data_IF_432336414947
#
_entry.id   IF_432336414947
#
_cell.length_a   1.000
_cell.length_b   1.000
_cell.length_c   1.000
_cell.angle_alpha   90.00
_cell.angle_beta   90.00
_cell.angle_gamma   90.00
#
_symmetry.space_group_name_H-M   'P 1'
#
loop_
_entity.id
_entity.type
_entity.pdbx_description
1 polymer ?
#
# COMPACT_ATOMS: atom_id res chain seq x y z
N UNK A 1 -15.17 -12.50 11.57
CA UNK A 1 -16.30 -11.24 11.64
C UNK A 1 -15.47 -10.31 11.53
N UNK A 2 -16.17 -9.70 10.56
CA UNK A 2 -15.57 -7.96 10.40
C UNK A 2 -16.67 -7.28 10.79
N UNK A 3 -15.83 -6.17 11.45
CA UNK A 3 -16.37 -4.81 12.39
C UNK A 3 -15.71 -3.72 11.84
N UNK A 4 -16.16 -2.68 11.47
CA UNK A 4 -15.94 -1.00 11.30
C UNK A 4 -15.76 -0.71 12.76
N UNK A 5 -14.49 0.15 13.04
CA UNK A 5 -13.98 0.94 13.81
C UNK A 5 -13.40 2.41 13.04
N UNK A 6 -13.75 3.62 13.99
CA UNK A 6 -13.61 4.79 13.68
C UNK A 6 -12.66 5.59 14.37
N UNK A 7 -11.61 6.49 14.29
CA UNK A 7 -10.94 7.58 15.02
C UNK A 7 -10.49 8.59 14.56
N UNK A 8 -10.01 9.36 15.03
CA UNK A 8 -9.59 10.61 14.79
C UNK A 8 -8.69 10.80 13.91
N UNK A 9 -8.10 11.55 12.63
CA UNK A 9 -6.86 11.47 11.85
C UNK A 9 -6.30 12.62 12.31
N UNK A 10 -5.00 12.53 12.23
CA UNK A 10 -3.91 13.22 13.11
C UNK A 10 -4.22 14.91 11.97
N UNK A 11 -4.34 14.67 10.51
CA UNK A 11 -5.18 15.97 9.87
C UNK A 11 -6.25 16.35 10.26
N UNK A 12 -7.32 16.10 9.50
CA UNK A 12 -8.27 16.83 9.84
C UNK A 12 -9.56 15.43 9.50
N UNK A 13 -10.71 15.77 10.52
CA UNK A 13 -11.82 14.32 10.33
C UNK A 13 -11.17 12.99 10.87
N UNK A 14 -12.16 12.13 10.48
CA UNK A 14 -12.16 10.50 10.85
C UNK A 14 -11.62 9.62 10.12
N UNK A 15 -11.12 8.92 10.38
CA UNK A 15 -10.38 8.03 9.87
C UNK A 15 -11.29 6.28 9.73
N UNK A 16 -12.45 5.90 8.42
CA UNK A 16 -12.74 4.10 8.65
C UNK A 16 -11.75 3.18 8.84
N UNK A 17 -11.78 2.19 9.40
CA UNK A 17 -11.07 1.35 9.29
C UNK A 17 -11.64 -0.15 9.48
N UNK A 18 -11.46 -1.10 9.03
CA UNK A 18 -11.83 -2.50 9.35
C UNK A 18 -11.25 -3.43 9.98
N UNK A 19 -11.74 -4.21 10.96
CA UNK A 19 -10.97 -5.41 11.90
C UNK A 19 -12.21 -6.44 11.67
N UNK A 20 -10.77 -7.63 10.49
CA UNK A 20 -11.28 -8.95 10.50
C UNK A 20 -11.22 -10.09 11.95
N UNK A 21 -12.15 -10.52 12.52
CA UNK A 21 -11.66 -10.96 13.88
C UNK A 21 -11.80 -12.28 13.44
N UNK A 22 -10.98 -13.28 13.90
CA UNK A 22 -10.67 -14.52 13.75
C UNK A 22 -11.65 -15.50 14.94
N UNK A 23 -11.47 -16.75 14.60
CA UNK A 23 -12.37 -17.67 15.81
C UNK A 23 -11.76 -18.22 16.97
N UNK A 24 -11.97 -17.32 18.14
CA UNK A 24 -11.22 -17.67 19.16
C UNK A 24 -9.94 -16.34 19.76
N UNK A 25 -8.82 -16.75 20.10
CA UNK A 25 -7.53 -16.35 20.80
C UNK A 25 -6.83 -15.74 19.25
N UNK A 26 -6.43 -14.52 18.33
CA UNK A 26 -5.36 -14.06 17.56
C UNK A 26 -4.31 -14.57 17.85
N UNK A 27 -3.69 -15.32 16.74
CA UNK A 27 -1.77 -15.69 16.99
C UNK A 27 -1.06 -14.83 16.47
N UNK A 28 -1.39 -13.78 15.75
CA UNK A 28 -0.86 -12.45 15.48
C UNK A 28 -1.69 -11.18 14.77
N UNK A 29 -1.14 -10.38 14.38
CA UNK A 29 -1.67 -9.21 13.51
C UNK A 29 -1.17 -8.93 12.42
N UNK A 30 -2.35 -8.68 11.59
CA UNK A 30 -1.83 -8.25 10.05
C UNK A 30 -2.37 -7.09 9.55
N UNK A 31 -1.65 -5.82 10.00
CA UNK A 31 -2.31 -4.79 9.66
C UNK A 31 -1.92 -4.52 7.86
N UNK A 32 -2.84 -4.19 7.14
CA UNK A 32 -2.82 -3.76 5.36
C UNK A 32 -3.19 -2.13 5.49
N UNK A 33 -2.31 -2.28 4.47
CA UNK A 33 -2.60 -0.64 4.18
C UNK A 33 -2.66 -0.87 2.08
N UNK A 34 -3.95 -0.66 1.94
CA UNK A 34 -3.87 -0.01 0.83
C UNK A 34 -3.31 0.61 -0.36
N UNK A 35 -3.65 0.65 -1.83
CA UNK A 35 -3.27 1.59 -2.61
C UNK A 35 -4.25 2.79 -3.09
N UNK A 36 -3.80 3.61 -3.74
CA UNK A 36 -4.59 4.65 -4.66
C UNK A 36 -5.73 4.25 -4.94
N UNK A 37 -6.81 4.86 -5.14
CA UNK A 37 -7.82 4.82 -5.48
C UNK A 37 -8.58 3.82 -5.47
N UNK A 38 -8.37 3.51 -3.98
CA UNK A 38 -9.44 1.95 -3.89
C UNK A 38 -9.76 1.80 -2.30
N UNK A 39 -10.22 0.94 -1.69
CA UNK A 39 -10.44 1.32 -0.30
C UNK A 39 -10.81 -0.02 0.52
N UNK A 40 -10.66 -0.35 1.58
CA UNK A 40 -10.14 -1.38 2.36
C UNK A 40 -10.80 -2.91 2.30
N UNK A 41 -12.13 -2.48 1.93
CA UNK A 41 -12.98 -3.86 1.78
C UNK A 41 -12.65 -4.35 0.68
N UNK A 42 -12.25 -4.20 -0.29
CA UNK A 42 -11.06 -4.69 -1.73
C UNK A 42 -10.54 -6.08 -1.20
N UNK A 43 -9.76 -5.68 0.12
CA UNK A 43 -8.92 -6.64 0.94
C UNK A 43 -9.73 -8.12 1.68
N UNK A 44 -11.08 -8.30 1.54
CA UNK A 44 -12.06 -8.86 2.16
C UNK A 44 -11.76 -10.54 2.16
N UNK A 45 -11.73 -10.68 0.71
CA UNK A 45 -11.00 -12.07 0.50
C UNK A 45 -9.82 -12.26 1.25
N UNK A 46 -8.84 -11.96 1.10
CA UNK A 46 -7.84 -12.11 1.55
C UNK A 46 -7.45 -12.03 3.21
N UNK A 47 -8.47 -10.84 3.63
CA UNK A 47 -8.51 -10.67 5.58
C UNK A 47 -9.33 -11.81 5.82
N UNK A 48 -10.05 -12.47 5.05
CA UNK A 48 -11.19 -13.69 5.72
C UNK A 48 -10.43 -15.06 5.49
N UNK A 49 -9.40 -15.11 4.35
CA UNK A 49 -8.30 -16.10 4.26
C UNK A 49 -7.66 -16.01 5.51
N UNK A 50 -6.66 -14.84 5.69
CA UNK A 50 -6.04 -14.98 7.32
C UNK A 50 -7.00 -15.18 8.40
N UNK A 51 -8.01 -14.69 8.64
CA UNK A 51 -8.79 -14.71 9.83
C UNK A 51 -9.41 -16.34 9.87
N UNK A 52 -9.56 -16.95 8.85
CA UNK A 52 -9.45 -18.51 9.33
C UNK A 52 -8.34 -19.20 9.25
N UNK A 53 -7.19 -18.71 9.19
CA UNK A 53 -5.93 -19.36 9.70
C UNK A 53 -5.30 -18.47 10.99
N UNK A 54 -6.38 -17.79 11.93
CA UNK A 54 -6.22 -17.72 13.48
C UNK A 54 -5.52 -16.03 13.21
N UNK A 55 -5.31 -15.04 12.30
CA UNK A 55 -4.97 -14.17 12.43
C UNK A 55 -5.96 -12.85 12.31
N UNK A 56 -5.40 -12.12 13.43
CA UNK A 56 -6.30 -10.74 13.61
C UNK A 56 -5.84 -9.64 12.14
N UNK A 57 -6.88 -9.51 11.34
CA UNK A 57 -6.32 -8.23 10.45
C UNK A 57 -7.42 -7.01 10.84
N UNK A 58 -6.67 -6.10 10.32
CA UNK A 58 -6.79 -4.60 10.27
C UNK A 58 -6.33 -3.87 9.26
N UNK A 59 -7.01 -2.79 8.85
CA UNK A 59 -7.01 -1.96 7.53
C UNK A 59 -7.62 -0.83 7.84
N UNK A 60 -7.37 0.53 7.36
CA UNK A 60 -8.02 1.46 7.21
C UNK A 60 -8.03 2.05 5.73
N UNK A 61 -9.35 2.69 5.65
CA UNK A 61 -9.52 4.04 4.53
C UNK A 61 -8.79 5.20 4.59
N UNK A 62 -7.33 5.06 4.05
CA UNK A 62 -6.77 6.05 3.69
C UNK A 62 -7.55 7.50 3.62
N UNK A 63 -6.90 9.03 4.44
CA UNK A 63 -7.79 9.93 4.09
C UNK A 63 -8.01 10.34 2.78
N UNK A 64 -9.37 10.52 2.10
CA UNK A 64 -9.43 10.65 1.14
C UNK A 64 -10.31 9.80 0.18
N UNK A 65 -9.76 8.69 0.83
CA UNK A 65 -10.33 7.22 0.35
C UNK A 65 -11.66 6.33 0.94
N UNK A 66 -12.78 5.63 0.32
CA UNK A 66 -12.82 4.76 0.87
C UNK A 66 -14.14 5.58 1.77
N UNK A 67 -14.20 5.02 2.97
CA UNK A 67 -15.42 6.10 3.88
C UNK A 67 -14.25 7.08 4.68
N UNK A 68 -13.41 7.07 4.71
CA UNK A 68 -12.61 8.25 5.12
C UNK A 68 -12.39 9.19 4.06
N UNK A 69 -13.54 9.48 3.69
CA UNK A 69 -14.03 10.44 2.83
C UNK A 69 -14.86 11.89 3.85
N UNK A 70 -14.01 13.47 4.52
CA UNK A 70 -14.51 13.68 5.09
C UNK A 70 -15.33 14.74 4.85
N UNK A 71 -16.56 15.67 5.70
CA UNK A 71 -17.46 16.20 5.41
C UNK A 71 -17.03 17.13 4.29
N UNK A 72 -16.22 17.53 3.84
CA UNK A 72 -15.98 18.69 2.61
C UNK A 72 -15.88 17.28 1.17
N UNK A 73 -16.22 16.26 1.65
CA UNK A 73 -16.58 15.51 0.25
C UNK A 73 -14.96 15.39 -0.78
N UNK A 74 -13.66 15.61 -0.35
CA UNK A 74 -12.69 15.80 -1.25
C UNK A 74 -11.94 14.74 -1.24
N UNK A 75 -11.70 14.13 -2.62
CA UNK A 75 -11.69 12.63 -2.97
C UNK A 75 -9.81 12.66 -3.09
N UNK A 76 -9.38 11.44 -2.67
CA UNK A 76 -7.88 11.84 -2.94
C UNK A 76 -7.20 12.87 -2.63
N UNK A 77 -6.71 13.32 -1.72
CA UNK A 77 -6.54 14.24 -0.79
C UNK A 77 -6.16 13.80 0.13
N UNK A 78 -4.51 14.26 0.59
CA UNK A 78 -4.44 13.78 2.46
C UNK A 78 -4.30 15.17 2.35
N UNK A 79 -5.40 15.59 3.52
CA UNK A 79 -5.40 16.84 4.88
C UNK A 79 -3.95 16.92 5.33
N UNK A 80 -2.78 17.72 5.56
CA UNK A 80 -1.68 17.56 6.40
C UNK A 80 -0.64 16.48 5.96
N UNK A 81 -0.94 16.09 4.24
CA UNK A 81 0.38 15.60 3.62
C UNK A 81 0.34 13.92 3.86
N UNK A 82 1.89 13.26 3.43
CA UNK A 82 1.85 12.30 2.98
C UNK A 82 2.50 11.74 4.82
N UNK A 83 3.07 12.78 5.28
CA UNK A 83 3.42 11.91 6.48
C UNK A 83 1.92 11.90 7.74
N UNK A 84 1.08 12.84 7.56
CA UNK A 84 -0.05 12.96 8.19
C UNK A 84 -0.69 11.54 7.84
N UNK A 85 -0.80 11.25 7.08
CA UNK A 85 -1.67 9.81 6.38
C UNK A 85 -0.55 8.18 6.51
N UNK A 86 0.83 8.70 6.78
CA UNK A 86 1.69 7.54 7.84
C UNK A 86 0.99 7.59 9.15
N UNK A 87 0.94 8.87 10.09
CA UNK A 87 0.67 9.02 10.96
C UNK A 87 -0.74 8.63 11.66
N UNK A 88 -1.74 8.34 10.71
CA UNK A 88 -2.97 7.93 10.82
C UNK A 88 -2.66 6.68 10.65
N UNK A 89 -2.10 5.70 10.05
CA UNK A 89 -1.87 4.18 10.24
C UNK A 89 -1.11 3.50 10.82
N UNK A 90 -0.39 4.70 11.29
CA UNK A 90 0.62 4.09 13.07
C UNK A 90 -0.36 4.78 14.27
N UNK A 91 -1.62 5.44 14.30
CA UNK A 91 -2.53 5.50 15.55
C UNK A 91 -3.16 4.18 15.13
N UNK A 92 -3.81 3.71 14.30
CA UNK A 92 -3.97 2.02 14.08
C UNK A 92 -3.82 1.09 14.55
N UNK A 93 -2.44 1.17 14.44
CA UNK A 93 -0.98 0.20 14.41
C UNK A 93 -1.18 0.47 16.13
N UNK A 94 -0.88 1.32 16.54
CA UNK A 94 -0.77 1.88 18.39
C UNK A 94 -1.76 1.24 19.00
N UNK A 95 -3.40 1.68 19.15
CA UNK A 95 -4.39 1.27 19.21
C UNK A 95 -4.85 -0.40 18.97
N UNK A 96 -3.92 -0.91 18.14
CA UNK A 96 -4.25 -2.26 17.92
C UNK A 96 -3.17 -2.79 18.88
N UNK A 97 -2.20 -2.59 19.29
CA UNK A 97 -1.01 -3.02 19.74
C UNK A 97 -1.10 -2.92 21.43
N UNK A 98 -2.10 -1.45 21.79
CA UNK A 98 -2.81 -1.50 23.16
C UNK A 98 -3.50 -2.61 23.36
N UNK A 99 -4.44 -2.95 22.47
CA UNK A 99 -5.16 -4.13 23.38
C UNK A 99 -4.83 -5.85 22.82
N UNK A 100 -3.66 -5.34 22.03
CA UNK A 100 -2.94 -6.86 21.78
C UNK A 100 -1.45 -6.70 22.08
N UNK A 101 -1.00 -6.52 23.38
CA UNK A 101 0.15 -6.26 23.13
C UNK A 101 1.40 -7.66 23.19
N UNK A 102 1.12 -8.75 23.52
CA UNK A 102 2.01 -9.76 23.09
C UNK A 102 1.59 -10.53 21.42
N UNK A 103 1.22 -9.53 20.89
CA UNK A 103 0.57 -10.27 19.55
C UNK A 103 1.89 -9.63 18.82
N UNK A 104 2.42 -11.12 17.84
CA UNK A 104 3.58 -10.71 16.66
C UNK A 104 2.63 -9.70 15.64
N UNK A 105 2.98 -8.99 15.17
CA UNK A 105 2.48 -7.83 14.54
C UNK A 105 3.52 -7.61 13.13
N UNK A 106 2.72 -8.31 11.88
CA UNK A 106 2.88 -7.68 10.35
C UNK A 106 2.20 -6.63 9.71
N UNK A 107 3.33 -6.17 9.15
CA UNK A 107 2.72 -4.97 8.06
C UNK A 107 2.45 -5.27 6.95
N UNK A 108 1.80 -5.24 6.05
CA UNK A 108 1.31 -5.56 4.76
C UNK A 108 0.93 -4.22 3.95
N UNK A 109 1.68 -3.56 2.79
CA UNK A 109 1.32 -2.72 2.04
C UNK A 109 1.50 -3.36 0.76
N UNK A 110 0.38 -2.42 -0.20
CA UNK A 110 0.04 -2.94 -1.53
C UNK A 110 0.05 -1.45 -2.38
N UNK A 111 0.91 -1.62 -3.31
CA UNK A 111 0.98 -0.45 -4.04
C UNK A 111 1.37 0.97 -3.45
N UNK A 112 0.75 2.09 -3.68
CA UNK A 112 1.01 3.20 -3.13
C UNK A 112 1.39 2.76 -1.28
N UNK A 113 0.28 1.86 -0.87
CA UNK A 113 0.68 1.50 0.49
C UNK A 113 1.59 0.67 0.81
N UNK A 114 2.18 -0.03 -0.15
CA UNK A 114 4.20 -0.05 -0.27
C UNK A 114 5.04 0.49 -0.12
N UNK A 115 4.72 2.02 -0.57
CA UNK A 115 5.08 3.16 0.20
C UNK A 115 5.08 3.56 1.43
N UNK A 116 3.76 3.63 1.51
CA UNK A 116 3.55 3.51 2.60
C UNK A 116 4.34 2.89 4.28
N UNK A 117 4.34 2.04 3.65
CA UNK A 117 4.93 0.70 4.89
C UNK A 117 6.63 0.60 4.61
N UNK A 118 7.55 1.37 3.81
CA UNK A 118 8.36 1.40 3.58
C UNK A 118 9.15 2.55 4.23
N UNK A 119 7.75 4.11 4.00
CA UNK A 119 8.01 5.37 4.70
C UNK A 119 7.78 4.57 6.39
N UNK A 120 7.17 4.02 6.77
CA UNK A 120 6.83 3.37 8.24
C UNK A 120 8.15 2.57 8.45
N UNK A 121 9.01 1.70 7.96
CA UNK A 121 9.87 1.08 8.12
C UNK A 121 11.31 2.35 8.29
N UNK A 122 11.44 3.07 7.50
CA UNK A 122 12.33 4.36 7.62
C UNK A 122 12.60 4.97 8.62
N UNK A 123 11.18 5.25 8.95
CA UNK A 123 10.83 6.97 10.06
C UNK A 123 10.50 5.65 11.43
N UNK A 124 10.05 4.91 11.67
CA UNK A 124 9.91 4.08 12.85
C UNK A 124 10.44 3.04 13.06
N UNK A 125 11.63 2.50 13.00
CA UNK A 125 12.42 1.29 12.90
C UNK A 125 12.20 0.45 14.10
N UNK A 126 11.37 1.15 15.57
CA UNK A 126 11.02 0.60 16.46
C UNK A 126 9.74 0.58 16.82
N UNK A 127 9.31 0.39 16.04
CA UNK A 127 7.81 0.07 15.93
C UNK A 127 7.08 -0.97 16.57
N UNK A 128 8.36 -1.80 16.71
CA UNK A 128 7.95 -3.54 16.98
C UNK A 128 7.16 -4.03 16.17
N UNK A 129 7.80 -4.43 14.72
CA UNK A 129 7.21 -5.10 13.95
C UNK A 129 7.78 -6.19 14.26
N UNK A 130 7.71 -7.59 13.68
CA UNK A 130 7.41 -8.92 13.37
C UNK A 130 8.09 -9.50 12.22
N UNK A 131 7.04 -9.00 11.16
CA UNK A 131 7.58 -8.80 9.70
C UNK A 131 6.67 -8.12 8.81
N UNK A 132 7.61 -7.42 7.37
CA UNK A 132 6.59 -6.54 6.59
C UNK A 132 6.93 -7.36 5.50
N UNK A 133 6.08 -7.02 4.06
CA UNK A 133 5.54 -7.64 3.31
C UNK A 133 5.18 -5.88 2.70
N UNK A 134 6.06 -6.20 1.53
CA UNK A 134 5.98 -5.16 0.46
C UNK A 134 5.76 -5.61 -0.75
N UNK A 135 4.17 -5.05 -0.82
CA UNK A 135 3.67 -5.77 -2.50
C UNK A 135 2.94 -4.81 -3.01
N UNK A 136 4.01 -4.79 -4.55
CA UNK A 136 3.73 -4.23 -6.10
C UNK A 136 3.91 -3.32 -5.95
N UNK A 137 5.47 -2.96 -5.61
CA UNK A 137 6.23 -1.68 -5.10
C UNK A 137 7.26 -1.19 -6.43
N UNK A 138 7.24 -0.14 -6.04
CA UNK A 138 7.94 0.29 -7.32
C UNK A 138 9.76 0.75 -6.72
N UNK A 139 10.63 1.53 -7.41
CA UNK A 139 12.00 2.36 -7.20
C UNK A 139 11.95 3.09 -8.74
N UNK A 140 12.19 4.69 -8.37
CA UNK A 140 12.23 5.79 -9.50
C UNK A 140 13.63 5.92 -9.21
N UNK A 141 14.43 6.52 -10.31
CA UNK A 141 15.66 7.22 -9.94
C UNK A 141 15.40 8.62 -9.51
N UNK A 142 16.00 8.51 -8.49
CA UNK A 142 15.86 9.81 -7.15
C UNK A 142 16.61 10.88 -7.56
N UNK A 143 17.26 10.90 -8.66
CA UNK A 143 17.19 12.21 -9.39
C UNK A 143 16.14 13.02 -10.00
N UNK A 144 15.28 12.00 -10.74
CA UNK A 144 14.34 12.36 -11.21
C UNK A 144 12.97 13.20 -10.59
N UNK A 145 12.81 12.45 -9.17
CA UNK A 145 11.76 12.96 -8.74
C UNK A 145 11.65 14.52 -7.95
N UNK A 146 12.91 15.33 -7.56
CA UNK A 146 12.83 16.65 -7.40
C UNK A 146 12.46 17.43 -8.43
N UNK A 147 12.48 17.35 -10.01
CA UNK A 147 12.40 18.44 -10.59
C UNK A 147 11.06 17.69 -10.72
N UNK A 148 10.07 16.64 -11.03
CA UNK A 148 8.83 16.16 -10.71
C UNK A 148 8.09 17.13 -9.70
N UNK A 149 8.63 16.56 -8.55
CA UNK A 149 7.86 17.33 -7.21
C UNK A 149 7.61 18.70 -8.00
N UNK A 150 9.25 19.56 -8.23
CA UNK A 150 8.58 20.95 -8.54
C UNK A 150 7.75 21.28 -9.37
N UNK A 151 7.65 20.85 -10.53
CA UNK A 151 6.92 21.02 -11.40
C UNK A 151 5.12 20.82 -10.50
N UNK A 152 4.79 19.88 -9.91
CA UNK A 152 3.94 19.36 -9.48
C UNK A 152 3.32 20.06 -8.15
N UNK A 153 4.44 20.98 -7.20
CA UNK A 153 4.34 21.86 -6.77
C UNK A 153 3.61 23.10 -7.34
N UNK A 154 4.23 23.99 -8.36
CA UNK A 154 3.56 24.56 -9.29
C UNK A 154 2.58 24.13 -10.05
N UNK A 155 1.59 23.26 -10.18
CA UNK A 155 0.10 23.43 -10.11
C UNK A 155 -0.70 23.42 -8.49
N UNK A 156 -0.22 22.82 -7.72
CA UNK A 156 -0.89 22.75 -6.50
C UNK A 156 -0.92 24.30 -5.78
N UNK A 157 -0.04 25.21 -6.20
CA UNK A 157 -0.18 26.27 -5.72
C UNK A 157 -1.53 26.70 -6.13
N UNK A 158 -2.20 26.55 -7.02
CA UNK A 158 -4.00 26.96 -7.91
C UNK A 158 -4.69 26.21 -7.01
N UNK A 159 -4.79 25.07 -6.67
CA UNK A 159 -5.46 24.22 -5.82
C UNK A 159 -5.13 22.98 -5.88
N UNK A 160 -4.07 22.08 -4.69
CA UNK A 160 -3.82 21.17 -4.48
C UNK A 160 -5.05 20.29 -4.58
N UNK A 161 -6.12 20.23 -3.97
CA UNK A 161 -7.23 19.35 -3.74
C UNK A 161 -7.67 19.24 -4.89
N UNK A 162 -7.40 19.65 -6.12
CA UNK A 162 -8.35 18.98 -7.25
C UNK A 162 -7.90 18.32 -8.10
N UNK A 163 -8.67 16.79 -8.64
CA UNK A 163 -8.26 16.41 -9.66
C UNK A 163 -7.89 16.57 -10.50
N UNK A 164 -6.72 16.02 -11.23
CA UNK A 164 -5.73 16.44 -12.19
C UNK A 164 -5.67 15.29 -13.20
N UNK A 165 -6.65 14.92 -14.17
CA UNK A 165 -6.18 14.13 -15.33
C UNK A 165 -4.72 13.99 -15.51
N UNK A 166 -4.42 15.41 -15.79
CA UNK A 166 -3.02 15.45 -16.91
C UNK A 166 -1.93 14.97 -15.99
N UNK A 167 -1.87 15.29 -14.24
CA UNK A 167 -0.68 14.45 -14.02
C UNK A 167 -0.78 13.04 -13.69
N UNK A 168 -2.50 12.46 -13.55
CA UNK A 168 -2.94 11.42 -13.56
C UNK A 168 -1.96 10.74 -14.77
N UNK A 169 -2.71 10.67 -16.01
CA UNK A 169 -2.64 10.68 -17.15
C UNK A 169 -0.89 10.37 -17.37
N UNK A 170 0.15 11.13 -17.03
CA UNK A 170 1.72 11.29 -16.80
C UNK A 170 2.16 9.95 -15.98
N UNK A 171 1.41 9.93 -14.64
CA UNK A 171 1.64 8.86 -13.79
C UNK A 171 1.68 7.27 -14.39
N UNK A 172 -0.07 7.47 -14.45
CA UNK A 172 -0.67 5.86 -15.08
C UNK A 172 -0.88 5.69 -16.44
N UNK A 173 -1.14 6.68 -16.78
CA UNK A 173 -1.50 6.39 -18.45
C UNK A 173 -0.30 5.49 -19.27
N UNK A 174 0.38 4.70 -19.24
CA UNK A 174 1.30 4.29 -19.64
C UNK A 174 0.98 2.67 -19.17
N UNK A 175 0.52 2.52 -17.69
CA UNK A 175 0.67 1.22 -17.40
C UNK A 175 -0.39 -0.20 -18.47
N UNK A 176 -1.41 -0.12 -19.22
CA UNK A 176 -1.41 -0.81 -20.05
C UNK A 176 -0.66 -1.03 -21.23
N UNK A 177 0.66 -0.19 -21.77
CA UNK A 177 1.32 -0.23 -22.71
C UNK A 177 1.54 -1.87 -23.08
N UNK A 178 2.07 -2.76 -22.24
CA UNK A 178 2.24 -4.12 -22.57
C UNK A 178 1.32 -5.21 -21.95
N UNK A 179 0.11 -4.34 -21.85
CA UNK A 179 -1.42 -5.72 -22.13
C UNK A 179 -1.83 -6.08 -23.53
N UNK A 180 -1.90 -7.11 -23.26
CA UNK A 180 -2.44 -7.24 -25.34
C UNK A 180 -3.54 -7.28 -24.94
N UNK A 181 -4.23 -6.37 -26.41
CA UNK A 181 -5.59 -6.24 -26.34
C UNK A 181 -6.51 -5.32 -25.39
N UNK A 182 -5.88 -4.44 -24.67
CA UNK A 182 -6.63 -3.80 -22.92
C UNK A 182 -8.37 -3.37 -23.85
N UNK A 183 -8.89 -4.21 -22.65
CA UNK A 183 -10.61 -4.18 -22.91
C UNK A 183 -10.56 -2.66 -22.25
N UNK A 184 -10.13 -2.38 -21.45
CA UNK A 184 -10.65 -1.27 -20.34
C UNK A 184 -9.03 -0.66 -20.46
N UNK A 185 -9.18 1.24 -19.98
CA UNK A 185 -7.84 2.00 -18.96
C UNK A 185 -7.39 1.24 -17.71
N UNK A 186 -7.81 0.10 -17.18
CA UNK A 186 -7.63 -0.76 -15.97
C UNK A 186 -6.82 -2.07 -15.80
N UNK A 187 -7.46 -2.53 -16.89
CA UNK A 187 -6.66 -3.78 -17.14
C UNK A 187 -5.35 -4.42 -17.01
N UNK A 188 -4.63 -3.31 -16.68
CA UNK A 188 -3.21 -3.40 -15.97
C UNK A 188 -3.01 -4.16 -14.48
N UNK A 189 -4.47 -4.15 -13.89
CA UNK A 189 -4.72 -3.98 -12.26
C UNK A 189 -4.96 -5.84 -11.68
N UNK A 190 -5.69 -6.44 -13.37
CA UNK A 190 -5.39 -8.04 -12.73
C UNK A 190 -5.82 -8.27 -14.31
N UNK A 191 -5.29 -10.19 -14.43
CA UNK A 191 -6.03 -10.53 -15.45
C UNK A 191 -7.56 -11.05 -15.12
N UNK A 192 -8.14 -10.97 -14.21
CA UNK A 192 -9.36 -11.52 -14.23
C UNK A 192 -10.26 -10.33 -14.28
N UNK A 193 -10.82 -10.40 -15.87
CA UNK A 193 -11.99 -9.16 -15.96
C UNK A 193 -13.11 -8.75 -14.66
N UNK A 194 -13.52 -9.91 -13.80
CA UNK A 194 -14.43 -9.59 -13.27
C UNK A 194 -13.99 -8.59 -11.67
N UNK A 195 -12.73 -8.59 -12.04
CA UNK A 195 -12.16 -7.88 -10.69
C UNK A 195 -11.52 -6.56 -11.29
N UNK A 196 -11.54 -6.18 -12.67
CA UNK A 196 -11.45 -4.97 -13.55
C UNK A 196 -12.52 -4.23 -13.22
N UNK A 197 -14.07 -5.37 -13.67
CA UNK A 197 -14.93 -4.85 -14.21
C UNK A 197 -15.85 -3.95 -12.65
N UNK A 198 -15.42 -4.82 -11.62
CA UNK A 198 -15.76 -4.72 -10.41
C UNK A 198 -15.67 -3.52 -9.83
N UNK A 199 -14.12 -2.90 -10.23
CA UNK A 199 -13.12 -2.02 -10.10
C UNK A 199 -13.48 -0.65 -10.38
N UNK A 200 -13.92 -0.84 -12.05
CA UNK A 200 -14.48 0.36 -12.52
C UNK A 200 -16.16 0.46 -12.11
N UNK A 201 -16.67 -0.13 -12.05
CA UNK A 201 -18.18 -0.19 -11.62
C UNK A 201 -18.14 0.36 -10.11
N UNK A 202 -17.40 0.24 -9.32
CA UNK A 202 -17.29 0.36 -7.85
C UNK A 202 -16.76 2.14 -7.40
N UNK A 203 -18.01 2.79 -7.26
CA UNK A 203 -17.85 4.17 -6.97
C UNK A 203 -16.76 4.95 -6.58
N UNK A 204 -16.49 3.93 -5.47
CA UNK A 204 -14.87 4.23 -4.43
C UNK A 204 -13.32 3.75 -5.02
N UNK A 205 -13.54 3.46 -6.30
CA UNK A 205 -12.30 2.80 -7.33
C UNK A 205 -12.29 3.93 -8.50
N UNK A 206 -10.83 3.89 -9.03
CA UNK A 206 -10.58 4.36 -9.55
C UNK A 206 -10.70 6.20 -10.76
N UNK A 207 -10.99 6.58 -9.02
CA UNK A 207 -11.01 8.09 -9.16
C UNK A 207 -10.38 8.97 -9.88
N UNK A 208 -10.06 9.96 -10.01
CA UNK A 208 -9.13 11.19 -10.34
C UNK A 208 -8.12 11.79 -9.39
N UNK A 209 -7.03 11.55 -9.02
CA UNK A 209 -5.92 11.81 -7.65
C UNK A 209 -6.02 13.32 -7.71
N UNK A 210 -6.49 14.20 -6.73
CA UNK A 210 -5.70 15.51 -6.58
C UNK A 210 -4.70 15.72 -7.02
N UNK A 211 -4.12 16.86 -7.57
CA UNK A 211 -2.48 17.57 -7.14
C UNK A 211 -1.66 17.00 -6.02
N UNK A 212 -2.49 17.15 -4.77
CA UNK A 212 -1.63 17.11 -3.65
C UNK A 212 -1.61 15.84 -3.77
N UNK A 213 -2.32 15.20 -3.58
CA UNK A 213 -1.94 13.40 -3.68
C UNK A 213 -1.09 13.37 -4.37
N UNK A 214 -0.80 13.09 -5.63
CA UNK A 214 -0.04 12.53 -6.35
C UNK A 214 1.64 13.41 -5.98
N UNK A 215 1.62 14.84 -5.98
CA UNK A 215 2.59 15.56 -4.89
C UNK A 215 3.24 14.44 -3.76
N UNK A 216 2.35 14.35 -2.95
CA UNK A 216 2.84 13.90 -1.64
C UNK A 216 3.47 12.50 -2.01
N UNK A 217 2.45 11.56 -2.71
CA UNK A 217 3.22 10.16 -3.23
C UNK A 217 4.60 10.26 -3.52
N UNK A 218 5.03 11.57 -4.88
CA UNK A 218 6.00 11.59 -5.16
C UNK A 218 7.05 11.66 -4.12
N UNK A 219 6.80 12.48 -3.03
CA UNK A 219 7.63 13.10 -1.67
C UNK A 219 7.72 11.90 -0.73
N UNK A 220 6.54 11.10 -0.75
CA UNK A 220 6.74 9.54 0.10
C UNK A 220 7.88 8.65 -1.06
N UNK A 221 7.84 8.60 -1.99
CA UNK A 221 8.65 7.86 -2.62
C UNK A 221 9.92 8.23 -2.76
N UNK A 222 10.45 9.69 -3.12
CA UNK A 222 11.67 10.09 -2.75
C UNK A 222 12.28 9.95 -1.30
N UNK A 223 11.65 10.39 -0.24
CA UNK A 223 11.95 9.70 1.15
C UNK A 223 12.61 8.41 0.95
N UNK A 224 11.41 6.97 0.81
CA UNK A 224 12.00 6.15 0.79
C UNK A 224 13.07 5.75 -0.12
N UNK A 225 13.41 6.19 -1.01
CA UNK A 225 14.62 5.89 -1.98
C UNK A 225 16.01 6.38 -1.40
N UNK A 226 15.86 7.81 -0.14
CA UNK A 226 17.26 8.42 0.28
C UNK A 226 18.15 7.45 1.06
N UNK A 227 19.24 7.07 0.85
CA UNK A 227 20.70 6.15 1.51
C UNK A 227 19.99 6.55 3.25
N UNK A 228 20.06 7.82 3.83
CA UNK A 228 19.95 7.37 4.60
C UNK A 228 19.14 7.71 5.82
N UNK A 229 17.78 7.24 5.15
CA UNK A 229 16.46 6.73 5.38
C UNK A 229 16.22 5.48 5.04
N UNK A 230 16.96 4.67 4.29
CA UNK A 230 17.36 3.09 4.30
C UNK A 230 18.33 2.99 5.46
N UNK A 231 18.92 3.46 5.48
CA UNK A 231 19.94 3.16 7.08
C UNK A 231 19.58 3.13 8.31
N UNK A 232 18.57 4.07 8.54
CA UNK A 232 17.46 3.90 9.77
C UNK A 232 16.89 2.49 10.02
N UNK A 233 16.14 1.78 8.75
CA UNK A 233 15.46 0.94 9.27
C UNK A 233 15.98 -0.50 10.24
N UNK A 234 15.59 -0.78 11.04
CA UNK A 234 15.83 -2.20 11.56
C UNK A 234 16.00 -3.24 10.87
N UNK A 235 17.56 -3.55 10.98
CA UNK A 235 18.54 -4.53 10.29
C UNK A 235 17.86 -6.04 10.50
N UNK A 236 17.28 -6.62 11.85
CA UNK A 236 17.35 -7.47 12.17
C UNK A 236 15.50 -7.97 11.65
N UNK A 237 14.73 -6.74 10.94
CA UNK A 237 13.24 -7.40 10.38
C UNK A 237 13.20 -7.82 9.71
N UNK A 238 12.49 -9.17 9.21
CA UNK A 238 12.15 -9.52 8.19
C UNK A 238 11.94 -8.77 7.09
N UNK A 239 11.74 -8.83 5.91
CA UNK A 239 10.99 -8.16 4.81
C UNK A 239 10.62 -8.82 3.79
N UNK A 240 9.23 -8.91 3.51
CA UNK A 240 9.54 -10.26 2.15
C UNK A 240 8.56 -8.92 1.01
N UNK A 241 9.31 -8.79 -0.42
CA UNK A 241 8.50 -8.27 -1.02
C UNK A 241 7.88 -9.14 -2.60
N UNK A 242 7.07 -8.99 -2.64
CA UNK A 242 6.59 -9.80 -3.73
C UNK A 242 5.65 -8.73 -4.67
N UNK A 243 5.03 -9.19 -6.12
CA UNK A 243 4.47 -8.30 -7.02
C UNK A 243 4.22 -9.39 -8.18
N UNK A 244 3.63 -9.14 -9.20
CA UNK A 244 3.45 -9.36 -10.14
C UNK A 244 4.71 -9.02 -11.08
N UNK A 245 5.01 -9.98 -12.49
CA UNK A 245 5.74 -10.18 -13.17
C UNK A 245 5.45 -9.12 -14.87
N UNK A 246 3.97 -9.12 -14.57
CA UNK A 246 3.63 -8.18 -15.97
C UNK A 246 2.96 -7.01 -14.60
N UNK A 247 3.53 -6.38 -13.90
CA UNK A 247 2.96 -5.25 -12.88
C UNK A 247 3.55 -4.11 -13.62
N UNK A 248 3.08 -3.09 -14.44
CA UNK A 248 3.82 -2.28 -14.49
C UNK A 248 4.89 -0.88 -13.45
N UNK A 249 4.23 -0.76 -12.52
CA UNK A 249 4.19 -0.05 -11.31
C UNK A 249 5.91 -0.17 -11.22
N UNK A 250 6.13 -1.18 -10.79
CA UNK A 250 7.30 -1.90 -10.43
C UNK A 250 8.00 -2.55 -11.25
N UNK A 251 8.06 -1.66 -12.94
CA UNK A 251 9.05 -2.11 -13.91
C UNK A 251 8.83 -3.39 -14.29
N UNK A 252 7.75 -4.09 -14.15
CA UNK A 252 7.85 -5.58 -14.82
C UNK A 252 8.85 -6.42 -13.63
N UNK A 253 8.65 -6.01 -12.50
CA UNK A 253 9.26 -6.51 -11.26
C UNK A 253 10.44 -5.91 -11.17
N UNK A 254 11.84 -5.52 -12.40
CA UNK A 254 13.01 -4.34 -11.93
C UNK A 254 12.82 -3.46 -10.99
N UNK A 255 11.65 -2.88 -10.77
CA UNK A 255 11.83 -1.55 -9.81
C UNK A 255 11.58 -2.42 -8.15
N UNK A 256 10.85 -3.65 -8.06
CA UNK A 256 10.68 -4.40 -7.27
C UNK A 256 11.83 -5.15 -6.68
N UNK A 257 13.00 -5.98 -7.44
CA UNK A 257 14.12 -6.63 -7.30
C UNK A 257 15.39 -5.44 -6.92
N UNK A 258 14.72 -3.77 -7.60
CA UNK A 258 16.11 -2.89 -7.25
C UNK A 258 15.77 -2.41 -5.75
N UNK A 259 14.48 -2.34 -5.18
CA UNK A 259 14.22 -2.10 -3.97
C UNK A 259 14.36 -3.19 -2.96
N UNK A 260 14.54 -4.09 -2.89
CA UNK A 260 15.11 -5.18 -2.28
C UNK A 260 16.64 -5.73 -2.47
N UNK A 261 17.04 -5.09 -3.43
CA UNK A 261 18.78 -5.05 -3.57
C UNK A 261 19.29 -3.69 -2.46
N UNK A 262 18.46 -2.86 -2.43
CA UNK A 262 18.88 -1.68 -1.98
C UNK A 262 18.60 -1.53 -0.70
N UNK A 263 17.38 -2.35 0.11
CA UNK A 263 17.13 -2.96 1.19
C UNK A 263 18.68 -3.96 1.77
N UNK A 264 18.78 -4.77 1.34
CA UNK A 264 20.17 -5.38 1.62
C UNK A 264 21.28 -4.93 1.69
N UNK A 265 21.67 -3.90 0.73
CA UNK A 265 22.57 -2.67 0.73
C UNK A 265 22.58 -1.86 1.60
N UNK A 266 21.45 -1.53 2.15
CA UNK A 266 21.37 -1.07 3.59
C UNK A 266 21.97 -1.92 4.77
N UNK A 267 22.04 -2.94 4.70
CA UNK A 267 22.72 -3.74 5.53
C UNK A 267 21.50 -4.60 6.16
N UNK A 268 19.89 -4.39 5.71
CA UNK A 268 18.59 -5.89 6.26
C UNK A 268 19.22 -7.34 6.24
N UNK A 269 19.24 -7.83 7.17
CA UNK A 269 19.37 -8.97 7.11
C UNK A 269 18.81 -10.50 6.23
N UNK A 270 17.62 -10.08 6.52
CA UNK A 270 16.43 -11.15 5.81
C UNK A 270 15.61 -10.32 4.93
N UNK A 271 15.77 -9.47 3.72
CA UNK A 271 14.91 -9.69 2.26
C UNK A 271 14.92 -10.86 1.44
N UNK A 272 13.58 -10.73 2.23
CA UNK A 272 12.48 -12.21 0.62
C UNK A 272 12.24 -11.31 -0.40
N UNK A 273 11.95 -12.27 -2.11
CA UNK A 273 11.57 -11.77 -2.78
C UNK A 273 10.58 -12.76 -3.68
N UNK A 274 9.80 -12.96 -4.38
CA UNK A 274 9.08 -13.12 -5.04
C UNK A 274 8.54 -12.35 -6.03
N UNK A 275 8.45 -12.97 -7.24
CA UNK A 275 7.76 -12.38 -8.37
C UNK A 275 7.09 -13.37 -9.31
N UNK A 276 5.43 -13.29 -8.87
CA UNK A 276 4.23 -14.03 -9.56
C UNK A 276 4.39 -13.91 -11.26
N UNK A 277 4.90 -15.35 -12.02
CA UNK A 277 4.74 -15.03 -13.01
C UNK A 277 4.03 -14.54 -14.48
N UNK A 278 3.47 -13.72 -15.00
CA UNK A 278 2.02 -13.17 -15.83
C UNK A 278 0.98 -12.57 -15.00
N UNK A 279 1.52 -12.87 -13.62
CA UNK A 279 0.53 -11.96 -12.88
C UNK A 279 0.97 -10.19 -13.16
N UNK A 280 -0.35 -9.80 -12.92
CA UNK A 280 0.01 -7.97 -13.43
C UNK A 280 -0.26 -7.80 -11.55
N UNK A 281 -0.64 -6.24 -11.21
CA UNK A 281 -0.30 -5.38 -10.10
C UNK A 281 -0.94 -5.99 -9.00
N UNK A 282 -2.47 -5.95 -9.33
CA UNK A 282 -3.07 -6.63 -7.79
C UNK A 282 -3.31 -8.29 -7.90
N UNK A 283 -2.20 -8.67 -7.12
CA UNK A 283 -1.43 -10.26 -7.40
C UNK A 283 -2.85 -10.87 -6.56
N UNK A 284 -3.03 -9.83 -5.37
CA UNK A 284 -4.15 -10.64 -4.29
C UNK A 284 -5.49 -10.68 -4.54
N UNK A 285 -5.92 -10.20 -6.36
CA UNK A 285 -7.13 -10.57 -6.96
C UNK A 285 -6.97 -10.87 -8.35
N UNK A 286 -5.48 -11.85 -8.70
CA UNK A 286 -5.45 -12.39 -10.07
C UNK A 286 -6.30 -13.54 -10.02
N UNK A 287 -6.26 -14.37 -10.98
CA UNK A 287 -6.32 -15.55 -11.32
C UNK A 287 -6.21 -16.41 -10.47
N UNK A 288 -4.87 -16.41 -9.89
CA UNK A 288 -3.93 -17.44 -9.04
C UNK A 288 -3.77 -16.68 -7.55
N UNK A 289 -4.85 -16.03 -7.11
CA UNK A 289 -4.66 -15.25 -5.87
C UNK A 289 -3.80 -16.41 -4.54
N UNK A 290 -4.99 -17.51 -4.65
CA UNK A 290 -5.07 -18.25 -3.92
C UNK A 290 -3.38 -19.31 -3.56
N UNK A 291 -2.45 -18.87 -4.45
CA UNK A 291 -1.61 -19.56 -4.50
C UNK A 291 -0.66 -18.29 -3.88
N UNK A 292 -1.12 -17.36 -4.11
CA UNK A 292 -0.57 -15.87 -3.18
C UNK A 292 -0.38 -15.66 -2.04
N UNK A 293 -2.40 -16.05 -1.55
CA UNK A 293 -2.58 -15.96 -0.07
C UNK A 293 -1.79 -17.32 0.61
N UNK A 294 -1.06 -18.56 0.05
CA UNK A 294 -0.40 -19.43 0.23
C UNK A 294 0.86 -19.13 1.18
N UNK A 295 1.52 -18.56 0.18
CA UNK A 295 3.05 -18.33 -0.18
C UNK A 295 2.83 -16.86 1.19
N UNK A 296 2.01 -15.94 1.25
CA UNK A 296 2.01 -14.98 2.20
C UNK A 296 1.95 -15.54 3.41
N UNK A 297 1.19 -16.56 4.04
CA UNK A 297 0.77 -17.39 4.90
C UNK A 297 2.13 -18.12 5.38
N UNK A 298 2.91 -18.76 4.61
CA UNK A 298 3.65 -19.69 4.74
C UNK A 298 4.79 -19.12 4.90
N UNK A 299 5.18 -17.66 4.87
CA UNK A 299 6.29 -16.88 4.88
C UNK A 299 5.59 -15.85 6.41
N UNK A 300 4.77 -15.58 6.66
CA UNK A 300 4.05 -14.92 7.75
C UNK A 300 4.96 -16.41 9.28
N UNK A 301 4.51 -17.27 9.21
CA UNK A 301 4.52 -18.28 9.83
C UNK A 301 5.73 -18.72 10.35
N UNK A 302 6.88 -18.52 9.42
CA UNK A 302 8.58 -18.18 10.17
C UNK A 302 8.87 -17.50 10.91
N UNK A 303 7.89 -16.56 11.21
CA UNK A 303 8.41 -15.63 12.08
C UNK A 303 7.55 -15.45 13.46
N UNK A 304 6.34 -16.11 13.80
CA UNK A 304 5.51 -16.15 14.97
C UNK A 304 6.07 -17.23 15.82
#
# INVERSE_FOLDING_TARGET
MRTDIWYDSKGTGRIHACRWIPEGQPKAVVQLIHGIAEFVERYDDFANFLTRQGFLVVAEDHMGHGQSINGDGIRGYFHGGWFTAIEDSMQLMKDTKAEFPELPYILFGHSMGSFMARTILCKYPDCGLTAAIICGTGWQPAFALPALIKVIDGICKKDETKPNEKLQGMVFGSYNKKVEHPRTEFDWLSRDARVVDAYIAHPLCGFTASAGLLRDMMKGIYFIEQKQNLQNMNKTLPVFFIAGGDDPVGPYGKGVRKAAEEFRKAGMEDVSIRIYPLCRHEILNEINREEVYEDVLHWIEKYL
#
